data_IF_746984123868
#
_entry.id   IF_746984123868
#
_cell.length_a   1.000
_cell.length_b   1.000
_cell.length_c   1.000
_cell.angle_alpha   90.00
_cell.angle_beta   90.00
_cell.angle_gamma   90.00
#
_symmetry.space_group_name_H-M   'P 1'
#
loop_
_entity.id
_entity.type
_entity.pdbx_description
1 polymer ?
#
# COMPACT_ATOMS: atom_id res chain seq x y z
N UNK A 1 31.29 -7.78 3.96
CA UNK A 1 30.50 -7.34 4.69
C UNK A 1 29.70 -6.08 4.39
N UNK A 2 28.58 -5.87 3.23
CA UNK A 2 27.58 -4.82 3.19
C UNK A 2 27.23 -4.10 4.31
N UNK A 3 27.76 -3.21 4.13
CA UNK A 3 27.89 -2.14 5.47
C UNK A 3 26.18 -2.13 5.60
N UNK A 4 25.10 -1.98 6.42
CA UNK A 4 23.37 -1.59 7.07
C UNK A 4 23.07 -0.51 6.59
N UNK A 5 22.45 -0.33 5.55
CA UNK A 5 21.83 1.05 5.44
C UNK A 5 20.34 1.57 6.61
N UNK A 6 20.41 2.75 6.54
CA UNK A 6 19.45 3.44 7.67
C UNK A 6 17.71 3.35 7.19
N UNK A 7 16.91 2.83 6.95
CA UNK A 7 15.54 2.51 6.49
C UNK A 7 14.44 3.17 6.95
N UNK A 8 14.18 4.43 7.00
CA UNK A 8 12.32 4.57 7.31
C UNK A 8 11.03 3.55 6.46
N UNK A 9 10.51 3.27 7.63
CA UNK A 9 9.24 2.45 7.23
C UNK A 9 8.00 3.19 7.77
N UNK A 10 7.11 3.33 6.38
CA UNK A 10 5.99 3.90 6.62
C UNK A 10 5.01 2.58 6.44
N UNK A 11 4.40 1.99 6.95
CA UNK A 11 3.67 0.79 7.05
C UNK A 11 2.37 1.25 6.73
N UNK A 12 1.64 -0.05 6.22
CA UNK A 12 -0.07 0.33 6.55
C UNK A 12 -0.07 -0.99 7.42
N UNK A 13 -1.52 -0.80 7.95
CA UNK A 13 -2.46 -1.71 8.57
C UNK A 13 -2.75 -3.05 8.28
N UNK A 14 -2.85 -3.68 9.52
CA UNK A 14 -3.44 -5.00 9.20
C UNK A 14 -2.69 -6.58 8.88
N UNK A 15 -3.31 -6.75 7.42
CA UNK A 15 -2.73 -7.95 6.46
C UNK A 15 -1.04 -7.09 5.85
N UNK A 16 -1.49 -6.04 5.63
CA UNK A 16 -0.35 -5.00 5.32
C UNK A 16 0.74 -5.26 6.04
N UNK A 17 1.27 -4.81 7.28
CA UNK A 17 1.80 -4.83 8.16
C UNK A 17 2.58 -6.14 8.65
N UNK A 18 1.43 -7.28 8.18
CA UNK A 18 2.16 -8.91 9.15
C UNK A 18 2.92 -9.03 7.90
N UNK A 19 2.83 -8.89 6.22
CA UNK A 19 3.62 -9.89 5.50
C UNK A 19 4.99 -8.18 5.45
N UNK A 20 4.94 -6.89 5.74
CA UNK A 20 6.05 -5.98 5.57
C UNK A 20 7.12 -6.75 6.96
N UNK A 21 6.64 -6.91 7.94
CA UNK A 21 7.13 -7.38 9.03
C UNK A 21 7.98 -8.43 8.82
N UNK A 22 7.70 -9.51 8.61
CA UNK A 22 8.84 -10.44 8.53
C UNK A 22 9.75 -9.69 7.56
N UNK A 23 9.90 -8.95 6.33
CA UNK A 23 10.83 -8.76 5.43
C UNK A 23 11.77 -7.41 6.20
N UNK A 24 10.76 -6.74 7.37
CA UNK A 24 11.97 -6.03 8.18
C UNK A 24 12.70 -6.61 9.25
N UNK A 25 12.47 -7.68 10.07
CA UNK A 25 13.11 -8.65 10.62
C UNK A 25 14.22 -9.03 9.95
N UNK A 26 14.02 -9.63 8.50
CA UNK A 26 15.12 -9.99 7.93
C UNK A 26 16.18 -9.12 7.73
N UNK A 27 15.77 -7.54 7.16
CA UNK A 27 16.77 -6.54 6.85
C UNK A 27 17.46 -6.45 7.95
N UNK A 28 16.79 -6.62 8.92
CA UNK A 28 17.57 -5.90 10.73
C UNK A 28 18.22 -7.20 10.64
N UNK A 29 18.69 -8.18 10.98
CA UNK A 29 19.37 -9.19 10.85
C UNK A 29 20.03 -9.40 10.04
N UNK A 30 19.98 -8.45 8.54
CA UNK A 30 21.26 -8.40 8.16
C UNK A 30 22.04 -6.89 8.06
N UNK A 31 21.76 -6.40 8.94
CA UNK A 31 22.01 -4.97 9.78
C UNK A 31 21.28 -3.83 8.80
N UNK A 32 20.16 -3.67 9.02
CA UNK A 32 19.95 -2.59 8.52
C UNK A 32 19.60 -1.66 9.87
N UNK A 33 20.05 -0.74 10.09
CA UNK A 33 18.74 0.27 11.12
C UNK A 33 17.59 0.71 10.36
N UNK A 34 16.41 0.00 11.49
CA UNK A 34 15.26 0.39 10.87
C UNK A 34 14.60 1.03 11.69
N UNK A 35 13.64 2.12 11.26
CA UNK A 35 12.51 3.03 12.36
C UNK A 35 11.53 2.88 11.66
N UNK A 36 10.55 2.01 12.16
CA UNK A 36 8.90 2.40 11.34
C UNK A 36 8.65 3.36 12.13
N UNK A 37 7.40 4.24 11.60
CA UNK A 37 6.62 5.28 12.16
C UNK A 37 5.00 4.85 11.75
N UNK A 38 4.62 4.92 12.60
CA UNK A 38 3.14 3.99 13.24
C UNK A 38 1.87 4.74 14.18
N UNK A 39 0.71 5.28 13.38
CA UNK A 39 -0.12 5.66 14.53
C UNK A 39 -0.16 4.93 15.99
N UNK A 40 -0.53 6.40 16.88
CA UNK A 40 -0.98 5.59 18.52
C UNK A 40 -1.69 4.19 17.93
N UNK A 41 -3.02 4.41 17.57
CA UNK A 41 -3.95 3.21 17.40
C UNK A 41 -4.04 2.72 16.33
N UNK A 42 -3.79 1.65 16.62
CA UNK A 42 -3.48 0.48 14.95
C UNK A 42 -4.22 -0.70 15.89
N UNK A 43 -4.58 -1.49 14.49
CA UNK A 43 -4.88 -2.94 14.70
C UNK A 43 -3.80 -3.97 15.03
N UNK A 44 -2.77 -4.10 13.93
CA UNK A 44 -2.27 -5.12 14.33
C UNK A 44 -0.50 -4.73 14.33
N UNK A 45 -0.68 -3.20 14.46
CA UNK A 45 1.11 -2.52 14.81
C UNK A 45 1.25 -2.53 15.93
N UNK A 46 2.51 -3.14 16.09
CA UNK A 46 3.00 -3.28 17.83
C UNK A 46 4.39 -2.83 17.40
N UNK A 47 4.88 -2.79 19.49
CA UNK A 47 6.22 -2.90 19.71
C UNK A 47 7.07 -4.19 18.78
N UNK A 48 8.32 -3.73 18.07
CA UNK A 48 9.05 -4.71 17.51
C UNK A 48 10.19 -4.73 18.63
N UNK A 49 11.03 -6.01 18.93
CA UNK A 49 12.62 -5.78 19.62
C UNK A 49 13.51 -5.49 18.69
N UNK A 50 13.12 -5.93 17.26
CA UNK A 50 13.99 -5.93 16.05
C UNK A 50 14.31 -4.43 15.36
N UNK A 51 13.68 -3.49 15.77
CA UNK A 51 13.59 -2.38 15.78
C UNK A 51 12.80 -1.25 15.68
N UNK A 52 13.39 -0.15 15.80
CA UNK A 52 12.67 0.94 16.29
C UNK A 52 11.84 1.32 15.61
N UNK A 53 10.34 1.55 16.70
CA UNK A 53 9.00 1.95 16.00
C UNK A 53 8.84 3.76 17.11
N UNK A 54 8.36 4.58 16.16
CA UNK A 54 7.83 5.84 16.74
C UNK A 54 6.22 6.20 16.25
N UNK A 55 5.80 6.48 17.25
CA UNK A 55 4.17 6.75 17.64
C UNK A 55 4.15 7.83 16.83
N UNK A 56 2.65 8.31 16.51
CA UNK A 56 2.25 9.16 16.51
C UNK A 56 0.71 9.72 16.95
N UNK A 57 0.28 10.85 17.20
CA UNK A 57 -1.32 10.87 17.76
C UNK A 57 -1.71 10.68 16.54
N UNK A 58 -3.49 10.75 16.66
CA UNK A 58 -4.64 10.53 16.00
C UNK A 58 -5.63 10.96 16.22
N UNK A 59 -6.58 11.00 15.37
CA UNK A 59 -7.63 12.12 16.30
C UNK A 59 -8.66 10.70 16.61
N UNK A 60 -8.24 9.14 16.60
CA UNK A 60 -9.53 8.58 16.89
C UNK A 60 -9.03 7.74 18.13
N UNK A 61 -9.98 6.79 18.88
CA UNK A 61 -9.06 6.00 19.83
C UNK A 61 -9.05 4.56 19.63
N UNK A 62 -8.55 3.75 20.01
CA UNK A 62 -8.04 2.05 19.70
C UNK A 62 -9.40 1.42 19.79
N UNK A 63 -10.48 1.93 20.64
CA UNK A 63 -11.70 1.16 20.57
C UNK A 63 -12.70 1.55 19.54
N UNK A 64 -12.22 2.97 18.70
CA UNK A 64 -12.92 3.30 17.58
C UNK A 64 -12.53 2.19 16.27
N UNK A 65 -10.93 2.16 16.43
CA UNK A 65 -10.27 1.09 14.80
C UNK A 65 -10.53 -0.38 14.94
N UNK A 66 -10.94 -0.81 16.33
CA UNK A 66 -11.43 -1.78 16.94
C UNK A 66 -12.77 -2.43 16.12
N UNK A 67 -13.45 -1.41 16.21
CA UNK A 67 -14.88 -1.12 16.02
C UNK A 67 -14.98 -1.24 14.43
N UNK A 68 -14.10 -0.30 13.53
CA UNK A 68 -14.32 -0.28 12.18
C UNK A 68 -13.68 -1.42 11.83
N UNK A 69 -12.37 -2.23 11.93
CA UNK A 69 -12.19 -3.47 11.41
C UNK A 69 -12.88 -4.15 11.62
N UNK A 70 -13.86 -4.79 12.94
CA UNK A 70 -14.65 -5.91 13.30
C UNK A 70 -15.72 -5.68 12.41
N UNK A 71 -16.11 -4.48 12.23
CA UNK A 71 -17.54 -4.77 11.45
C UNK A 71 -17.05 -4.62 9.51
N UNK A 72 -15.76 -4.43 9.06
CA UNK A 72 -15.66 -4.93 7.85
C UNK A 72 -15.44 -6.43 7.76
N UNK A 73 -14.95 -7.08 9.14
CA UNK A 73 -14.49 -8.57 9.18
C UNK A 73 -15.98 -9.29 8.98
N UNK A 74 -16.78 -8.66 9.89
CA UNK A 74 -18.05 -9.26 10.20
C UNK A 74 -18.96 -9.34 8.79
N UNK A 75 -18.97 -8.58 8.15
CA UNK A 75 -19.48 -8.29 6.67
C UNK A 75 -19.13 -8.73 5.76
N UNK A 76 -17.58 -9.29 5.86
CA UNK A 76 -16.80 -10.14 4.67
C UNK A 76 -17.68 -11.25 4.08
N UNK A 77 -18.24 -12.00 4.88
CA UNK A 77 -19.45 -13.45 4.61
C UNK A 77 -20.48 -13.17 4.32
N UNK A 78 -20.81 -11.79 4.42
CA UNK A 78 -22.70 -11.49 4.30
C UNK A 78 -22.68 -11.46 2.79
N UNK A 79 -23.84 -11.85 2.50
CA UNK A 79 -24.24 -11.86 0.88
C UNK A 79 -25.76 -11.11 0.73
N UNK A 80 -25.43 -9.73 0.60
CA UNK A 80 -26.75 -8.81 0.41
C UNK A 80 -27.28 -9.02 -0.87
N UNK A 81 -28.41 -7.98 -0.57
CA UNK A 81 -29.05 -7.81 -2.19
C UNK A 81 -27.94 -6.53 -2.84
N UNK A 82 -27.93 -6.53 -4.06
CA UNK A 82 -26.90 -6.04 -4.76
C UNK A 82 -27.03 -4.26 -4.38
N UNK A 83 -28.06 -3.87 -4.46
CA UNK A 83 -28.51 -2.43 -3.93
C UNK A 83 -27.30 -2.08 -2.55
N UNK A 84 -27.88 -2.96 -1.58
CA UNK A 84 -26.53 -3.01 -0.20
C UNK A 84 -25.51 -3.27 -0.39
N UNK A 85 -25.04 -3.97 -1.18
CA UNK A 85 -23.42 -4.57 -1.49
C UNK A 85 -22.90 -3.26 -2.02
N UNK A 86 -23.41 -2.59 -3.16
CA UNK A 86 -22.68 -1.32 -3.35
C UNK A 86 -22.77 -0.14 -2.28
N UNK A 87 -24.17 -0.05 -1.45
CA UNK A 87 -23.92 0.79 -0.78
C UNK A 87 -22.99 0.47 0.09
N UNK A 88 -22.85 -0.45 0.96
CA UNK A 88 -22.32 -0.55 1.90
C UNK A 88 -20.18 -0.83 1.43
N UNK A 89 -20.30 -1.00 0.16
CA UNK A 89 -18.89 -1.02 -0.61
C UNK A 89 -18.28 0.70 -0.79
N UNK A 90 -19.78 1.37 -1.06
CA UNK A 90 -19.09 2.91 -1.33
C UNK A 90 -19.28 3.24 0.37
N UNK A 91 -19.34 3.06 1.31
CA UNK A 91 -19.52 3.38 2.87
C UNK A 91 -18.06 2.92 3.44
N UNK A 92 -18.20 1.74 3.22
CA UNK A 92 -16.78 1.20 3.72
C UNK A 92 -15.39 2.12 3.01
N UNK A 93 -15.52 2.64 1.70
CA UNK A 93 -14.43 2.49 0.86
C UNK A 93 -13.97 4.26 1.28
N UNK A 94 -15.61 5.22 1.88
CA UNK A 94 -15.43 6.50 2.34
C UNK A 94 -15.24 6.64 3.69
N UNK A 95 -15.75 5.74 4.10
CA UNK A 95 -14.63 5.71 5.57
C UNK A 95 -13.54 5.38 5.80
N UNK A 96 -12.78 4.76 5.24
CA UNK A 96 -11.37 3.96 5.05
C UNK A 96 -10.80 4.74 4.45
N UNK A 97 -11.16 5.86 3.40
CA UNK A 97 -10.44 6.98 2.87
C UNK A 97 -10.61 7.96 3.98
N UNK A 98 -11.48 8.36 4.63
CA UNK A 98 -11.56 9.33 5.68
C UNK A 98 -10.75 9.24 6.82
N UNK A 99 -10.61 8.09 7.41
CA UNK A 99 -9.78 7.35 8.49
C UNK A 99 -8.05 7.88 8.14
N UNK A 100 -7.67 6.77 6.69
CA UNK A 100 -6.27 7.11 6.41
C UNK A 100 -6.21 8.23 6.15
N UNK A 101 -6.86 9.07 5.36
CA UNK A 101 -5.87 10.69 5.14
C UNK A 101 -6.59 10.94 6.49
N UNK A 102 -6.52 11.00 7.07
CA UNK A 102 -6.60 11.79 8.58
C UNK A 102 -5.36 11.39 9.42
N UNK A 103 -5.35 9.65 9.15
CA UNK A 103 -4.07 9.41 9.90
C UNK A 103 -2.85 10.12 9.06
N UNK A 104 -2.57 9.91 7.69
CA UNK A 104 -1.66 10.62 7.08
C UNK A 104 -1.85 12.13 7.41
N UNK A 105 -2.65 13.00 7.42
CA UNK A 105 -2.52 14.59 7.74
C UNK A 105 -1.89 14.57 9.50
N UNK A 106 -2.11 13.83 10.26
CA UNK A 106 -1.58 13.88 11.53
C UNK A 106 0.05 13.57 11.70
N UNK A 107 0.37 12.75 10.72
CA UNK A 107 1.92 12.42 10.37
C UNK A 107 2.26 13.61 9.81
N UNK A 108 1.99 13.93 8.60
CA UNK A 108 2.71 14.98 8.17
C UNK A 108 2.61 16.00 8.50
N UNK A 109 1.84 16.72 9.53
CA UNK A 109 1.30 17.78 10.73
C UNK A 109 2.15 17.59 12.02
N UNK A 110 2.88 16.75 11.71
CA UNK A 110 3.54 16.17 13.06
C UNK A 110 4.82 17.22 13.13
N UNK A 111 5.50 18.10 13.72
CA UNK A 111 6.55 18.69 12.92
C UNK A 111 7.89 18.24 14.02
N UNK A 112 7.40 17.68 14.99
CA UNK A 112 8.80 17.12 16.27
C UNK A 112 8.54 15.79 15.52
N UNK A 113 8.22 15.13 14.89
CA UNK A 113 8.75 13.73 14.13
C UNK A 113 9.05 14.04 12.66
N UNK A 114 8.74 15.02 11.98
CA UNK A 114 8.81 15.33 10.42
C UNK A 114 10.45 16.11 10.53
N UNK A 115 10.34 16.55 11.29
CA UNK A 115 12.16 17.14 11.87
C UNK A 115 12.75 16.16 12.34
N UNK A 116 12.45 15.29 13.13
CA UNK A 116 13.30 13.98 13.55
C UNK A 116 14.02 13.49 12.18
N UNK A 117 12.54 13.05 11.80
CA UNK A 117 12.81 11.89 10.16
C UNK A 117 13.82 12.61 9.07
N UNK A 118 13.71 13.98 8.90
CA UNK A 118 15.17 15.05 8.18
C UNK A 118 16.07 14.96 8.91
N UNK A 119 16.33 15.12 9.79
CA UNK A 119 17.74 14.81 10.15
C UNK A 119 18.36 14.08 11.08
N UNK A 120 17.46 12.90 10.77
CA UNK A 120 17.88 10.92 11.18
C UNK A 120 18.96 10.72 9.92
N UNK A 121 18.55 11.63 8.58
CA UNK A 121 19.26 11.25 7.31
C UNK A 121 19.05 9.52 6.87
N UNK A 122 18.08 9.43 6.83
CA UNK A 122 17.57 8.00 5.95
C UNK A 122 18.16 7.83 4.68
N UNK A 123 18.76 6.63 4.59
CA UNK A 123 18.99 5.76 3.06
C UNK A 123 17.99 6.01 1.92
N UNK A 124 16.97 5.12 2.41
CA UNK A 124 15.72 4.35 1.90
C UNK A 124 14.54 5.22 2.55
N UNK A 125 13.37 4.81 2.14
CA UNK A 125 12.12 4.72 2.46
C UNK A 125 11.35 3.55 2.38
N UNK A 126 11.05 2.82 2.68
CA UNK A 126 10.32 1.69 2.54
C UNK A 126 8.57 1.93 2.74
N UNK A 127 7.83 1.69 2.36
CA UNK A 127 6.29 2.07 2.39
C UNK A 127 5.33 1.11 1.03
N UNK A 128 4.17 0.71 1.96
CA UNK A 128 3.27 0.11 0.94
C UNK A 128 1.96 1.37 0.28
N UNK A 129 2.19 1.67 -0.88
CA UNK A 129 2.00 2.95 -1.23
C UNK A 129 0.41 2.61 -1.49
N UNK A 130 -0.46 1.83 -1.38
CA UNK A 130 -1.47 1.87 -1.46
C UNK A 130 -2.41 3.00 -1.12
N UNK A 131 -1.86 3.63 0.39
CA UNK A 131 -2.20 4.89 0.67
C UNK A 131 -1.00 5.84 0.94
N UNK A 132 -0.85 6.85 -0.32
CA UNK A 132 0.41 7.88 -0.62
C UNK A 132 1.29 8.34 0.22
N UNK A 133 0.74 8.34 1.70
CA UNK A 133 1.45 8.99 2.57
C UNK A 133 3.01 8.66 2.61
N UNK A 134 3.23 7.39 2.84
CA UNK A 134 5.12 7.25 2.85
C UNK A 134 5.43 7.90 1.35
N UNK A 135 4.86 7.40 0.01
CA UNK A 135 5.04 8.21 -0.91
C UNK A 135 5.42 10.30 -1.04
N UNK A 136 4.93 10.59 -0.15
CA UNK A 136 4.48 12.02 0.26
C UNK A 136 6.00 12.25 0.96
N UNK A 137 5.83 11.97 1.99
CA UNK A 137 7.38 11.56 2.98
C UNK A 137 8.51 11.45 1.74
N UNK A 138 8.48 10.41 1.23
CA UNK A 138 10.02 9.64 0.50
C UNK A 138 10.01 11.37 -0.59
N UNK A 139 9.07 12.04 -1.25
CA UNK A 139 9.20 13.19 -2.04
C UNK A 139 9.68 14.05 -0.86
N UNK A 140 9.05 14.53 0.37
CA UNK A 140 9.39 15.86 0.87
C UNK A 140 11.15 15.62 1.38
N UNK A 141 11.71 14.26 1.79
CA UNK A 141 12.32 13.75 2.28
C UNK A 141 13.40 13.76 1.04
N UNK A 142 13.19 13.62 0.33
CA UNK A 142 13.97 13.45 -1.10
C UNK A 142 14.69 12.16 -0.79
N UNK A 143 13.86 11.03 -0.69
CA UNK A 143 14.80 9.70 -0.42
C UNK A 143 14.33 8.72 -1.42
N UNK A 144 15.23 7.60 -2.08
CA UNK A 144 14.98 6.45 -2.86
C UNK A 144 13.48 5.78 -2.23
N UNK A 145 12.43 5.77 -2.79
CA UNK A 145 10.80 4.75 -2.60
C UNK A 145 11.28 3.38 -2.92
N UNK A 146 11.22 2.33 -2.00
CA UNK A 146 11.14 0.82 -1.50
C UNK A 146 9.55 0.76 -1.83
N UNK A 147 8.62 0.49 -3.26
CA UNK A 147 7.36 -0.11 -2.92
C UNK A 147 7.07 -1.26 -2.57
N UNK A 148 6.75 -1.52 -1.18
CA UNK A 148 5.90 -2.76 -1.06
C UNK A 148 4.68 -3.08 -1.02
N UNK A 149 4.11 -4.01 -2.02
CA UNK A 149 2.71 -3.96 -2.37
C UNK A 149 1.99 -5.04 -3.28
N UNK A 150 1.39 -5.62 -2.94
CA UNK A 150 0.46 -6.61 -3.74
C UNK A 150 -0.29 -5.78 -5.35
N UNK A 151 -0.75 -4.58 -5.22
CA UNK A 151 -1.82 -4.00 -6.19
C UNK A 151 -2.08 -2.60 -5.81
N UNK A 152 -1.91 -1.85 -6.75
CA UNK A 152 -3.01 -0.34 -6.61
C UNK A 152 -4.01 -0.64 -7.48
N UNK A 153 -5.07 0.06 -7.06
CA UNK A 153 -5.99 0.30 -7.78
C UNK A 153 -5.93 0.62 -9.32
N UNK A 154 -6.81 -0.12 -10.37
CA UNK A 154 -7.06 0.74 -11.60
C UNK A 154 -5.63 0.20 -12.40
N UNK A 155 -4.82 -0.25 -11.72
CA UNK A 155 -3.41 -0.53 -12.50
C UNK A 155 -2.73 0.04 -12.17
N UNK A 156 -2.38 1.55 -11.13
CA UNK A 156 -1.95 2.33 -11.52
C UNK A 156 -0.15 2.35 -11.09
N UNK A 157 -0.05 0.95 -10.85
CA UNK A 157 1.30 0.59 -10.18
C UNK A 157 1.78 0.61 -11.58
N UNK A 158 1.41 -0.35 -12.50
CA UNK A 158 1.57 -0.75 -13.81
C UNK A 158 2.02 1.05 -15.06
N UNK A 159 1.25 1.81 -14.48
CA UNK A 159 1.41 3.22 -15.34
C UNK A 159 2.40 3.64 -14.90
N UNK A 160 2.43 4.07 -13.19
CA UNK A 160 3.31 4.72 -12.75
C UNK A 160 4.72 3.93 -13.09
N UNK A 161 4.86 2.48 -13.10
CA UNK A 161 5.97 1.83 -13.44
C UNK A 161 6.19 1.83 -15.18
N UNK A 162 5.38 2.25 -15.82
CA UNK A 162 5.10 2.86 -17.06
C UNK A 162 5.08 1.50 -18.05
N UNK A 163 4.66 0.28 -17.17
CA UNK A 163 4.60 -1.09 -17.85
C UNK A 163 3.17 -1.07 -18.45
N UNK A 164 3.45 -1.43 -20.07
CA UNK A 164 1.64 -1.87 -20.79
C UNK A 164 0.67 -2.94 -19.92
N UNK A 165 -0.18 -2.52 -19.94
CA UNK A 165 -1.34 -3.21 -19.49
C UNK A 165 -2.81 -3.69 -20.48
N UNK A 166 -2.44 -4.65 -21.49
CA UNK A 166 -3.69 -4.50 -23.01
C UNK A 166 -4.64 -5.21 -22.47
N UNK A 167 -5.59 -4.39 -22.54
CA UNK A 167 -7.32 -5.11 -22.16
C UNK A 167 -7.47 -5.72 -22.84
N UNK A 168 -6.59 -6.14 -24.01
CA UNK A 168 -7.00 -7.36 -24.83
C UNK A 168 -6.79 -8.79 -24.32
N UNK A 169 -5.43 -8.90 -23.77
CA UNK A 169 -5.42 -9.75 -22.80
C UNK A 169 -4.63 -10.31 -20.97
N UNK A 170 -4.71 -9.00 -20.86
CA UNK A 170 -4.66 -8.58 -19.29
C UNK A 170 -6.20 -8.61 -18.65
N UNK A 171 -6.90 -9.20 -17.70
CA UNK A 171 -8.44 -9.37 -17.01
C UNK A 171 -8.19 -8.19 -16.44
N UNK A 172 -8.90 -7.26 -16.10
CA UNK A 172 -8.95 -6.60 -15.00
C UNK A 172 -9.28 -6.97 -13.61
N UNK A 173 -8.90 -6.61 -12.58
CA UNK A 173 -8.99 -7.13 -10.95
C UNK A 173 -10.21 -7.27 -10.84
N UNK A 174 -10.99 -8.51 -9.99
CA UNK A 174 -12.58 -8.74 -9.65
C UNK A 174 -13.31 -9.17 -11.25
N UNK A 175 -12.45 -9.17 -12.35
CA UNK A 175 -13.51 -10.29 -13.73
C UNK A 175 -13.16 -11.34 -13.35
N UNK A 176 -14.44 -12.28 -13.51
CA UNK A 176 -13.87 -13.74 -13.92
C UNK A 176 -13.50 -14.57 -15.29
N UNK A 177 -12.54 -13.42 -15.55
CA UNK A 177 -11.96 -13.73 -17.19
C UNK A 177 -10.10 -14.04 -17.15
N UNK A 178 -10.29 -15.20 -18.04
CA UNK A 178 -8.90 -15.49 -18.04
C UNK A 178 -7.95 -14.44 -19.22
N UNK A 179 -6.88 -15.17 -19.06
CA UNK A 179 -5.84 -14.00 -20.43
C UNK A 179 -6.54 -14.63 -21.75
N UNK A 180 -7.12 -15.73 -21.68
CA UNK A 180 -7.84 -15.78 -23.07
C UNK A 180 -8.89 -15.62 -23.04
N UNK A 181 -9.35 -14.81 -23.08
CA UNK A 181 -10.89 -13.90 -23.02
C UNK A 181 -11.39 -14.13 -24.86
N UNK A 182 -12.60 -14.01 -25.04
CA UNK A 182 -13.42 -13.83 -26.30
C UNK A 182 -13.49 -12.76 -26.30
N UNK A 183 -14.15 -12.29 -27.98
CA UNK A 183 -13.99 -10.83 -27.87
C UNK A 183 -14.94 -10.17 -27.16
N UNK A 184 -15.89 -10.70 -26.76
CA UNK A 184 -16.95 -10.09 -25.76
C UNK A 184 -16.23 -9.85 -24.26
N UNK A 185 -15.73 -10.84 -23.87
CA UNK A 185 -14.55 -10.68 -22.80
C UNK A 185 -14.03 -9.19 -22.69
N UNK A 186 -13.31 -9.36 -24.14
CA UNK A 186 -12.31 -7.91 -23.98
C UNK A 186 -13.13 -6.69 -24.23
N UNK A 187 -14.25 -6.97 -24.88
CA UNK A 187 -15.30 -5.71 -24.55
C UNK A 187 -15.47 -5.13 -23.13
N UNK A 188 -16.10 -6.02 -22.32
CA UNK A 188 -16.27 -5.95 -21.56
C UNK A 188 -15.27 -5.22 -20.24
N UNK A 189 -13.93 -6.43 -20.65
CA UNK A 189 -12.65 -5.81 -19.99
C UNK A 189 -12.22 -4.32 -20.11
N UNK A 190 -11.95 -4.08 -21.38
CA UNK A 190 -12.17 -2.35 -21.59
C UNK A 190 -13.25 -1.82 -21.30
N UNK A 191 -14.39 -1.71 -21.10
CA UNK A 191 -15.32 -0.97 -20.76
C UNK A 191 -14.81 -0.94 -19.03
N UNK A 192 -14.67 -1.74 -18.20
CA UNK A 192 -13.95 -1.86 -16.62
C UNK A 192 -12.85 -0.79 -16.81
N UNK A 193 -11.86 -1.22 -17.61
CA UNK A 193 -10.64 -0.64 -17.32
C UNK A 193 -10.44 0.92 -17.92
N UNK A 194 -11.35 1.31 -19.02
CA UNK A 194 -11.77 2.86 -18.90
C UNK A 194 -12.55 3.14 -18.11
N UNK A 195 -13.74 2.44 -17.40
CA UNK A 195 -14.48 3.53 -16.09
C UNK A 195 -13.51 3.63 -14.61
N UNK A 196 -12.81 2.64 -14.92
CA UNK A 196 -11.76 2.48 -13.42
C UNK A 196 -10.85 3.92 -13.33
N UNK A 197 -10.70 4.85 -14.10
CA UNK A 197 -9.97 5.94 -14.67
C UNK A 197 -10.69 6.73 -13.49
N UNK A 198 -11.70 7.00 -13.73
CA UNK A 198 -12.54 8.00 -12.97
C UNK A 198 -12.84 7.66 -11.52
N UNK A 199 -12.94 6.33 -11.54
CA UNK A 199 -12.92 5.64 -9.71
C UNK A 199 -11.44 6.05 -9.04
N UNK A 200 -10.29 5.61 -9.66
CA UNK A 200 -8.99 5.89 -8.81
C UNK A 200 -8.82 7.50 -8.72
N UNK A 201 -9.25 8.72 -10.05
CA UNK A 201 -9.07 9.94 -9.74
C UNK A 201 -9.77 10.35 -8.46
N UNK A 202 -11.14 9.87 -8.63
CA UNK A 202 -11.60 9.93 -7.17
C UNK A 202 -11.31 9.84 -5.51
N UNK A 203 -10.87 8.66 -6.28
CA UNK A 203 -10.33 7.85 -4.71
C UNK A 203 -9.02 8.47 -4.36
N UNK A 204 -8.26 8.83 -4.88
CA UNK A 204 -6.81 9.22 -4.59
C UNK A 204 -7.11 11.10 -4.54
N UNK A 205 -7.90 11.86 -5.01
CA UNK A 205 -8.04 13.12 -5.02
C UNK A 205 -7.84 13.84 -3.74
N UNK A 206 -8.36 13.35 -2.36
CA UNK A 206 -8.38 13.55 -0.65
C UNK A 206 -6.37 13.60 -1.02
N UNK A 207 -6.29 12.70 -1.07
CA UNK A 207 -4.43 12.40 -1.10
C UNK A 207 -3.56 13.69 -2.27
N UNK A 208 -4.05 13.59 -3.42
CA UNK A 208 -3.50 14.43 -3.98
C UNK A 208 -3.57 16.09 -3.21
N UNK A 209 -4.63 16.20 -2.69
CA UNK A 209 -4.78 17.63 -2.45
C UNK A 209 -3.92 17.73 -0.95
N UNK A 210 -4.08 16.90 -0.46
CA UNK A 210 -2.99 16.89 1.29
C UNK A 210 -1.39 17.03 0.69
N UNK A 211 -1.54 16.28 -0.24
CA UNK A 211 0.08 16.17 -0.81
C UNK A 211 0.34 17.44 -1.03
N UNK A 212 -0.52 17.81 -2.06
CA UNK A 212 -0.16 19.28 -2.51
C UNK A 212 0.00 20.75 -1.50
N UNK A 213 -1.02 20.57 -0.61
CA UNK A 213 -0.98 21.43 0.46
C UNK A 213 0.27 20.92 1.56
N UNK A 214 0.90 20.02 1.53
CA UNK A 214 1.97 19.59 2.75
C UNK A 214 3.12 19.88 1.44
N UNK A 215 3.32 19.71 0.01
CA UNK A 215 4.32 19.80 -0.70
C UNK A 215 4.96 21.08 -1.38
N UNK A 216 3.61 21.49 -1.08
CA UNK A 216 3.37 23.37 -1.38
C UNK A 216 3.73 23.93 -3.06
N UNK A 217 3.34 22.78 -3.52
CA UNK A 217 3.36 22.41 -5.76
C UNK A 217 2.31 21.31 -5.47
N UNK A 218 1.63 21.62 -6.83
CA UNK A 218 0.67 20.71 -7.79
C UNK A 218 1.38 19.17 -7.89
N UNK A 219 0.56 18.79 -7.15
CA UNK A 219 1.18 16.70 -7.40
C UNK A 219 0.29 16.28 -7.31
N UNK A 220 0.31 14.89 -8.64
CA UNK A 220 -0.47 13.85 -8.72
C UNK A 220 -0.29 12.38 -8.02
N UNK A 221 -1.20 12.01 -7.87
CA UNK A 221 -1.01 10.36 -7.59
C UNK A 221 0.20 9.66 -8.21
N UNK A 222 -0.35 9.39 -9.42
CA UNK A 222 0.57 9.27 -10.42
C UNK A 222 1.89 9.27 -10.38
N UNK A 223 2.16 11.08 -10.34
CA UNK A 223 3.22 11.32 -10.27
C UNK A 223 4.22 10.69 -8.83
N UNK A 224 3.33 11.03 -7.80
CA UNK A 224 4.32 10.36 -6.75
C UNK A 224 4.77 8.77 -7.07
N UNK A 225 3.65 7.69 -7.25
CA UNK A 225 4.10 6.49 -7.57
C UNK A 225 5.19 6.18 -8.74
N UNK A 226 5.14 7.08 -9.98
CA UNK A 226 6.12 6.88 -10.57
C UNK A 226 7.86 7.03 -9.94
N UNK A 227 7.70 7.91 -9.18
CA UNK A 227 9.17 8.00 -8.40
C UNK A 227 9.54 6.73 -7.29
N UNK A 228 9.03 5.41 -7.84
CA UNK A 228 9.41 4.23 -7.20
C UNK A 228 10.89 3.44 -7.45
N UNK A 229 11.64 3.63 -6.78
CA UNK A 229 13.07 3.20 -6.98
C UNK A 229 13.19 1.60 -7.31
N UNK A 230 12.30 1.09 -6.27
CA UNK A 230 11.80 -0.72 -6.56
C UNK A 230 10.39 -0.48 -6.16
N UNK A 231 9.82 -1.83 -6.79
CA UNK A 231 8.85 -1.93 -6.69
C UNK A 231 8.61 -3.67 -6.41
N UNK A 232 8.96 -3.88 -4.92
CA UNK A 232 8.72 -5.50 -4.12
C UNK A 232 7.00 -5.56 -4.11
N UNK A 233 7.05 -6.48 -5.29
CA UNK A 233 5.50 -7.17 -5.19
C UNK A 233 5.16 -8.21 -4.91
N UNK A 234 4.52 -8.72 -3.74
CA UNK A 234 4.23 -9.31 -2.63
C UNK A 234 3.45 -10.68 -3.21
N UNK A 235 3.27 -11.26 -4.34
CA UNK A 235 3.59 -12.47 -5.24
C UNK A 235 4.46 -13.10 -5.92
N UNK A 236 3.86 -13.55 -6.58
CA UNK A 236 4.67 -14.61 -7.63
C UNK A 236 4.53 -14.39 -8.88
N UNK A 237 5.30 -13.92 -10.18
CA UNK A 237 4.72 -14.06 -11.29
C UNK A 237 3.62 -15.32 -11.62
N UNK A 238 4.32 -17.05 -11.38
CA UNK A 238 3.79 -17.82 -11.87
C UNK A 238 1.91 -17.90 -11.42
N UNK A 239 1.70 -16.94 -10.40
CA UNK A 239 0.01 -16.89 -10.11
C UNK A 239 -0.81 -15.54 -10.94
N UNK A 240 -0.04 -15.35 -11.68
CA UNK A 240 -0.70 -13.75 -12.34
C UNK A 240 -0.51 -14.05 -13.97
N UNK A 241 -1.44 -13.35 -14.47
CA UNK A 241 -1.14 -13.07 -15.96
C UNK A 241 -0.18 -12.66 -16.59
N UNK A 242 -0.02 -13.41 -17.90
CA UNK A 242 0.94 -12.94 -18.35
C UNK A 242 1.15 -10.74 -19.19
N UNK A 243 2.04 -10.83 -18.17
CA UNK A 243 2.33 -8.92 -18.58
C UNK A 243 3.40 -8.48 -18.41
N UNK A 244 3.78 -7.55 -19.04
CA UNK A 244 5.38 -6.53 -19.51
C UNK A 244 5.36 -5.81 -18.01
N UNK A 245 7.00 -6.47 -17.61
CA UNK A 245 7.41 -5.95 -16.38
C UNK A 245 8.64 -4.65 -16.69
N UNK A 246 8.47 -3.93 -15.56
CA UNK A 246 10.35 -3.26 -15.92
C UNK A 246 10.89 -3.87 -14.82
N UNK A 247 12.20 -3.76 -14.94
CA UNK A 247 13.50 -4.23 -14.62
C UNK A 247 13.31 -4.30 -12.45
N UNK A 248 12.60 -3.13 -12.66
CA UNK A 248 12.75 -2.30 -10.99
C UNK A 248 11.36 -2.95 -10.27
N UNK A 249 10.72 -3.54 -10.84
CA UNK A 249 9.97 -4.85 -10.19
C UNK A 249 10.36 -6.38 -10.05
N UNK A 250 10.43 -6.24 -8.71
CA UNK A 250 10.89 -7.37 -8.29
C UNK A 250 9.86 -8.38 -7.53
N UNK A 251 9.47 -9.45 -8.04
CA UNK A 251 8.70 -10.67 -7.26
C UNK A 251 9.29 -10.96 -6.47
N UNK A 252 8.52 -10.98 -4.51
CA UNK A 252 8.92 -11.48 -3.78
C UNK A 252 7.55 -12.99 -3.17
N UNK A 253 7.12 -13.57 -4.12
CA UNK A 253 6.39 -14.35 -3.60
C UNK A 253 6.83 -15.57 -2.66
N UNK A 254 6.19 -15.97 -1.59
CA UNK A 254 6.35 -16.74 -0.37
C UNK A 254 7.07 -16.41 0.96
N UNK A 255 7.69 -14.73 0.49
CA UNK A 255 7.87 -14.67 1.69
C UNK A 255 6.98 -14.95 3.06
N UNK A 256 6.31 -15.40 3.28
CA UNK A 256 5.25 -15.56 4.27
C UNK A 256 5.38 -17.07 4.57
N UNK A 257 5.55 -18.06 3.77
CA UNK A 257 6.03 -19.42 3.93
C UNK A 257 7.30 -19.96 5.20
N UNK A 258 6.97 -20.43 6.25
CA UNK A 258 7.69 -21.12 7.00
C UNK A 258 8.13 -22.37 7.19
N UNK A 259 9.47 -22.58 8.02
CA UNK A 259 9.68 -24.04 7.04
C UNK A 259 8.72 -25.26 8.52
N UNK A 260 8.35 -26.04 7.71
CA UNK A 260 7.53 -27.16 7.82
C UNK A 260 7.95 -27.66 9.25
N UNK A 261 6.73 -27.02 10.57
CA UNK A 261 7.02 -28.03 11.51
C UNK A 261 5.86 -29.42 11.54
N UNK A 262 6.40 -30.24 12.56
CA UNK A 262 5.68 -31.15 12.62
C UNK A 262 4.13 -31.16 13.25
N UNK A 263 2.44 -31.42 12.49
CA UNK A 263 1.48 -31.43 12.94
C UNK A 263 1.96 -31.99 13.88
N UNK A 264 1.41 -30.80 15.45
CA UNK A 264 1.12 -31.41 16.44
C UNK A 264 -0.16 -32.47 16.74
N UNK A 265 0.25 -33.63 17.32
CA UNK A 265 -0.75 -34.58 17.12
C UNK A 265 -1.82 -34.81 18.38
#
# INVERSE_FOLDING_TARGET
LAEGGKLLVVPQDGSHWLSMRVVLEKLWEKGHEIVAVIPEATLLMKSSESFTIKTYPVPYTQEFMDRFYHSIGQNSFANPPLLEKISGLLNNVSEGTRIFSSTCRHLLHNEELMKYLQESKFDAIMTDPVLPCGPIIAEHLSLPSVYFMRGLPCTLDYQAAQCPSPFSYVPRTFMSSSDHMAFMDRVKNFLIGSSEHLLCHLFYLQYEDLASEFLHREVTALELFSKASIWLMRYDFVFEYPRPTMPNMVYIGGINCEQEQPLSK
#
